data_IF_414689109737
#
_entry.id   IF_414689109737
#
_cell.length_a   1.000
_cell.length_b   1.000
_cell.length_c   1.000
_cell.angle_alpha   90.00
_cell.angle_beta   90.00
_cell.angle_gamma   90.00
#
_symmetry.space_group_name_H-M   'P 1'
#
loop_
_entity.id
_entity.type
_entity.pdbx_description
1 polymer ?
#
# COMPACT_ATOMS: atom_id res chain seq x y z
N UNK A 1 20.07 6.30 25.45
CA UNK A 1 19.50 6.37 23.94
C UNK A 1 17.96 5.84 23.85
N UNK A 2 17.39 6.92 23.75
CA UNK A 2 15.89 6.72 23.40
C UNK A 2 15.55 5.89 22.33
N UNK A 3 15.37 4.55 22.01
CA UNK A 3 14.87 4.02 20.81
C UNK A 3 13.66 5.00 20.34
N UNK A 4 13.63 5.31 19.77
CA UNK A 4 12.25 6.16 18.99
C UNK A 4 11.49 4.39 18.36
N UNK A 5 10.80 3.97 19.76
CA UNK A 5 9.77 2.97 19.44
C UNK A 5 8.57 3.61 18.17
N UNK A 6 8.88 3.37 16.99
CA UNK A 6 8.00 3.50 15.65
C UNK A 6 7.13 2.72 15.98
N UNK A 7 6.26 3.07 16.60
CA UNK A 7 4.80 2.52 16.99
C UNK A 7 4.64 1.24 15.18
N UNK A 8 5.30 0.10 15.54
CA UNK A 8 5.00 -0.72 14.45
C UNK A 8 3.17 -0.67 14.15
N UNK A 9 2.81 -1.22 13.69
CA UNK A 9 1.18 -0.91 13.15
C UNK A 9 0.78 -2.62 13.13
N UNK A 10 0.40 -2.68 14.02
CA UNK A 10 -0.36 -3.90 14.31
C UNK A 10 -1.38 -4.79 13.71
N UNK A 11 -0.80 -5.31 12.40
CA UNK A 11 -1.81 -5.79 11.57
C UNK A 11 -2.68 -7.22 12.08
N UNK A 12 -3.43 -7.35 11.73
CA UNK A 12 -3.62 -8.96 11.31
C UNK A 12 -2.94 -9.98 10.38
N UNK A 13 -2.94 -10.68 10.61
CA UNK A 13 -2.01 -11.70 10.01
C UNK A 13 -3.19 -12.68 8.89
N UNK A 14 -2.73 -12.64 7.77
CA UNK A 14 -3.54 -13.38 6.94
C UNK A 14 -3.10 -14.66 6.58
N UNK A 15 -3.49 -15.80 6.29
CA UNK A 15 -3.33 -17.39 6.46
C UNK A 15 -3.99 -17.93 5.30
N UNK A 16 -5.03 -16.96 4.95
CA UNK A 16 -5.50 -18.17 3.55
C UNK A 16 -6.95 -17.55 4.15
N UNK A 17 -7.47 -18.00 5.09
CA UNK A 17 -8.81 -17.81 5.83
C UNK A 17 -9.41 -16.75 6.50
N UNK A 18 -10.94 -16.49 6.35
CA UNK A 18 -11.74 -15.44 6.86
C UNK A 18 -10.71 -13.94 6.36
N UNK A 19 -10.88 -14.32 4.67
CA UNK A 19 -10.02 -12.90 4.04
C UNK A 19 -11.17 -12.08 4.07
N UNK A 20 -12.29 -11.90 4.17
CA UNK A 20 -13.34 -10.82 3.96
C UNK A 20 -12.63 -10.32 5.60
N UNK A 21 -13.16 -10.84 6.36
CA UNK A 21 -12.36 -10.36 8.33
C UNK A 21 -11.25 -9.62 8.22
N UNK A 22 -10.04 -10.26 7.83
CA UNK A 22 -8.63 -9.65 7.12
C UNK A 22 -8.83 -7.72 6.23
N UNK A 23 -9.51 -8.37 4.66
CA UNK A 23 -9.93 -7.21 4.52
C UNK A 23 -10.38 -5.81 4.98
N UNK A 24 -11.49 -6.16 6.12
CA UNK A 24 -12.45 -5.08 6.61
C UNK A 24 -11.01 -4.49 7.58
N UNK A 25 -10.57 -5.61 8.72
CA UNK A 25 -9.55 -4.52 9.38
C UNK A 25 -8.64 -3.99 8.53
N UNK A 26 -7.64 -4.43 7.65
CA UNK A 26 -6.93 -3.61 6.42
C UNK A 26 -7.58 -2.78 5.61
N UNK A 27 -8.46 -2.55 5.30
CA UNK A 27 -9.65 -0.67 4.88
C UNK A 27 -9.13 0.17 6.43
N UNK A 28 -9.63 -0.28 7.55
CA UNK A 28 -9.65 0.29 8.67
C UNK A 28 -8.38 0.99 8.92
N UNK A 29 -7.12 -0.32 9.02
CA UNK A 29 -6.15 0.73 9.60
C UNK A 29 -5.39 1.65 8.15
N UNK A 30 -5.77 0.89 6.69
CA UNK A 30 -5.38 2.02 5.66
C UNK A 30 -5.88 3.45 6.17
N UNK A 31 -7.26 3.59 6.25
CA UNK A 31 -7.82 4.87 6.13
C UNK A 31 -7.45 5.16 7.77
N UNK A 32 -7.09 4.52 8.37
CA UNK A 32 -6.88 5.72 9.86
C UNK A 32 -4.89 6.20 9.99
N UNK A 33 -4.71 5.94 8.85
CA UNK A 33 -3.24 6.43 8.36
C UNK A 33 -2.91 7.31 7.40
N UNK A 34 -4.23 7.29 6.96
CA UNK A 34 -4.55 8.59 5.75
C UNK A 34 -3.98 7.55 4.45
N UNK A 35 -3.38 6.09 4.16
CA UNK A 35 -3.35 5.42 2.98
C UNK A 35 -4.21 4.77 2.06
N UNK A 36 -5.43 5.20 2.64
CA UNK A 36 -6.22 4.61 1.83
C UNK A 36 -6.62 4.37 0.35
N UNK A 37 -6.33 5.86 -0.08
CA UNK A 37 -6.28 5.99 -1.55
C UNK A 37 -5.13 5.58 -2.50
N UNK A 38 -4.21 5.70 -1.90
CA UNK A 38 -2.97 4.76 -2.84
C UNK A 38 -3.37 3.17 -2.87
N UNK A 39 -3.79 2.81 -1.59
CA UNK A 39 -3.84 1.05 -2.03
C UNK A 39 -5.36 0.86 -3.08
N UNK A 40 -6.42 1.79 -3.04
CA UNK A 40 -7.38 2.14 -3.39
C UNK A 40 -6.83 2.32 -5.39
N UNK A 41 -6.31 3.64 -5.21
CA UNK A 41 -6.42 3.93 -6.45
C UNK A 41 -4.53 3.56 -7.18
N UNK A 42 -4.07 3.93 -5.99
CA UNK A 42 -2.39 3.71 -6.51
C UNK A 42 -1.52 4.99 -6.35
N UNK A 43 -0.75 5.42 -6.59
CA UNK A 43 0.70 6.45 -6.92
C UNK A 43 -0.33 7.53 -7.99
N UNK A 44 -0.91 8.24 -8.16
CA UNK A 44 -1.31 9.00 -9.41
C UNK A 44 -0.57 10.13 -9.73
N UNK A 45 0.53 9.13 -10.58
CA UNK A 45 1.83 9.89 -10.95
C UNK A 45 0.63 10.94 -12.50
N UNK A 46 0.17 10.94 -12.67
CA UNK A 46 -0.59 11.69 -13.69
C UNK A 46 -0.67 13.15 -13.75
N UNK A 47 -0.43 13.68 -12.39
CA UNK A 47 -0.35 15.72 -12.43
C UNK A 47 1.24 15.82 -12.84
N UNK A 48 2.56 15.33 -12.69
CA UNK A 48 3.66 15.16 -12.73
C UNK A 48 4.21 15.00 -14.12
N UNK A 49 3.72 13.69 -14.47
CA UNK A 49 3.83 13.59 -16.06
C UNK A 49 3.45 14.31 -17.07
N UNK A 50 2.35 14.88 -16.59
CA UNK A 50 2.06 15.61 -18.01
C UNK A 50 2.34 17.19 -17.81
N UNK A 51 2.70 17.58 -16.68
CA UNK A 51 3.90 18.70 -16.50
C UNK A 51 5.15 18.59 -16.70
N UNK A 52 5.71 17.24 -17.04
CA UNK A 52 7.20 17.28 -16.96
C UNK A 52 7.08 17.29 -18.31
N UNK A 53 5.87 16.58 -19.64
CA UNK A 53 6.01 16.80 -20.45
C UNK A 53 5.96 18.06 -21.41
N UNK A 54 5.42 19.30 -20.67
CA UNK A 54 4.88 20.11 -21.23
C UNK A 54 6.39 21.22 -20.06
N UNK A 55 7.37 20.31 -19.80
CA UNK A 55 8.28 21.77 -18.79
C UNK A 55 8.37 22.27 -18.03
N UNK A 56 7.04 22.04 -17.18
CA UNK A 56 6.44 22.93 -16.13
C UNK A 56 6.37 21.98 -14.31
N UNK A 57 7.34 21.59 -14.49
CA UNK A 57 7.11 20.28 -13.41
C UNK A 57 8.03 21.79 -12.21
N UNK A 58 7.67 21.81 -11.32
CA UNK A 58 8.46 22.76 -10.18
C UNK A 58 8.94 21.61 -9.14
N UNK A 59 9.83 22.40 -8.35
CA UNK A 59 10.72 21.47 -7.06
C UNK A 59 9.49 20.99 -6.24
N UNK A 60 8.22 21.86 -6.10
CA UNK A 60 6.85 20.95 -5.13
C UNK A 60 6.45 19.87 -6.21
N UNK A 61 6.19 19.98 -7.05
CA UNK A 61 5.93 18.35 -8.05
C UNK A 61 6.59 17.48 -7.48
N UNK A 62 8.03 17.55 -7.39
CA UNK A 62 9.07 16.22 -7.46
C UNK A 62 8.96 15.82 -5.86
N UNK A 63 8.93 17.27 -4.86
CA UNK A 63 8.77 16.69 -3.61
C UNK A 63 7.24 16.30 -2.92
N UNK A 64 6.34 16.49 -3.83
CA UNK A 64 5.03 15.71 -3.73
C UNK A 64 5.04 14.36 -3.98
N UNK A 65 5.77 14.15 -5.33
CA UNK A 65 5.83 12.87 -5.79
C UNK A 65 6.76 11.83 -5.04
N UNK A 66 7.51 12.30 -4.43
CA UNK A 66 8.59 11.87 -3.44
C UNK A 66 7.62 11.83 -2.09
N UNK A 67 6.93 11.94 -1.33
CA UNK A 67 6.54 11.69 -0.27
C UNK A 67 5.01 11.00 -0.45
N UNK A 68 4.30 10.78 -1.86
CA UNK A 68 3.57 9.40 -2.31
C UNK A 68 4.03 8.54 -2.28
N UNK A 69 5.43 8.78 -2.80
CA UNK A 69 6.37 7.10 -3.02
C UNK A 69 6.29 6.58 -2.10
N UNK A 70 7.00 7.46 -0.61
CA UNK A 70 7.16 7.04 0.39
C UNK A 70 6.27 6.64 1.49
N UNK A 71 4.96 6.96 0.80
CA UNK A 71 3.72 6.55 1.47
C UNK A 71 2.88 5.51 0.77
N UNK A 72 3.40 4.96 -0.41
CA UNK A 72 3.07 3.70 -1.09
C UNK A 72 3.65 2.26 -0.20
N UNK A 73 5.28 3.14 -0.29
CA UNK A 73 6.60 1.93 0.45
C UNK A 73 5.66 1.28 1.62
N UNK A 74 5.26 2.71 2.40
CA UNK A 74 4.95 2.61 3.56
C UNK A 74 3.58 1.35 3.78
N UNK A 75 2.60 1.97 3.00
CA UNK A 75 1.09 0.96 2.90
C UNK A 75 2.05 -0.06 2.33
N UNK A 76 2.85 -0.83 1.40
CA UNK A 76 3.37 -1.88 1.05
C UNK A 76 3.73 -2.61 1.95
N UNK A 77 4.59 -2.01 2.98
CA UNK A 77 5.17 -2.48 4.09
C UNK A 77 4.43 -3.19 4.96
N UNK A 78 3.01 -2.49 5.47
CA UNK A 78 2.06 -2.71 6.21
C UNK A 78 1.31 -4.33 5.65
N UNK A 79 0.99 -3.89 4.24
CA UNK A 79 0.77 -5.25 3.49
C UNK A 79 1.90 -6.58 3.72
N UNK A 80 3.02 -6.43 3.28
CA UNK A 80 4.17 -7.26 3.37
C UNK A 80 3.79 -7.97 4.76
N UNK A 81 3.37 -6.78 5.86
CA UNK A 81 3.48 -7.56 7.34
C UNK A 81 2.29 -8.03 8.09
N UNK A 82 1.16 -8.21 7.10
CA UNK A 82 0.01 -8.51 6.91
C UNK A 82 -0.53 -9.74 6.74
N UNK A 83 0.53 -10.42 6.00
CA UNK A 83 0.45 -11.76 5.29
C UNK A 83 0.88 -12.67 6.01
N UNK A 84 0.89 -14.05 6.09
CA UNK A 84 1.78 -15.46 6.99
C UNK A 84 2.94 -15.36 5.58
N UNK A 85 3.73 -15.88 5.62
CA UNK A 85 4.52 -16.50 4.39
C UNK A 85 4.43 -17.71 3.78
N UNK A 86 3.45 -18.37 3.55
CA UNK A 86 2.70 -19.22 3.01
C UNK A 86 1.97 -18.02 1.91
N UNK A 87 1.46 -16.90 2.32
CA UNK A 87 1.01 -15.72 1.24
C UNK A 87 1.65 -14.96 0.67
N UNK A 88 2.88 -14.40 1.17
CA UNK A 88 4.03 -13.66 0.96
C UNK A 88 4.32 -13.53 -0.41
N UNK A 89 4.68 -15.11 -1.13
CA UNK A 89 4.97 -15.36 -2.25
C UNK A 89 4.28 -14.56 -3.37
N UNK A 90 2.86 -15.01 -2.85
CA UNK A 90 1.88 -14.56 -3.94
C UNK A 90 1.97 -12.83 -4.40
N UNK A 91 2.07 -11.84 -3.54
CA UNK A 91 2.54 -10.37 -3.63
C UNK A 91 4.38 -10.12 -3.32
N UNK A 92 5.08 -10.91 -3.58
CA UNK A 92 6.21 -10.94 -3.79
C UNK A 92 7.20 -10.16 -4.63
N UNK A 93 6.04 -10.11 -6.27
CA UNK A 93 6.68 -9.36 -7.25
C UNK A 93 6.04 -7.46 -7.07
N UNK A 94 4.98 -7.95 -6.08
CA UNK A 94 4.03 -6.65 -6.51
C UNK A 94 5.20 -4.97 -5.46
N UNK A 95 4.99 -4.05 -6.70
CA UNK A 95 6.06 -2.66 -6.00
C UNK A 95 5.22 -1.73 -5.42
N UNK A 96 3.80 -1.43 -5.89
CA UNK A 96 3.35 -0.86 -5.06
C UNK A 96 1.91 -1.35 -4.30
N UNK A 97 1.47 -0.69 -3.24
CA UNK A 97 0.54 -1.35 -2.09
C UNK A 97 -1.05 -1.47 -2.80
N UNK A 98 -0.96 -0.66 -4.65
CA UNK A 98 -2.32 -1.44 -5.11
C UNK A 98 -1.81 -2.67 -5.60
N UNK A 99 -0.61 -2.77 -6.22
CA UNK A 99 -0.66 -4.03 -6.56
C UNK A 99 -0.27 -4.91 -6.47
N UNK A 100 -0.13 -5.15 -4.46
CA UNK A 100 -0.28 -5.89 -3.55
C UNK A 100 -1.31 -6.33 -3.27
N UNK A 101 -2.64 -5.20 -2.99
CA UNK A 101 -3.83 -5.42 -2.63
C UNK A 101 -4.45 -5.89 -4.07
N UNK A 102 -4.49 -5.51 -5.28
CA UNK A 102 -5.19 -6.74 -6.17
C UNK A 102 -4.66 -8.15 -6.49
N UNK A 103 -3.59 -8.30 -6.05
CA UNK A 103 -3.31 -9.69 -6.29
C UNK A 103 -4.27 -10.25 -4.85
N UNK A 104 -4.12 -9.60 -4.01
CA UNK A 104 -4.80 -10.76 -2.72
C UNK A 104 -6.32 -10.03 -3.10
N UNK A 105 -6.85 -9.19 -3.68
CA UNK A 105 -8.74 -9.61 -3.81
C UNK A 105 -8.90 -10.24 -5.03
N UNK A 106 -7.25 -10.71 -6.11
CA UNK A 106 -8.11 -11.47 -7.26
C UNK A 106 -8.33 -12.72 -6.62
N UNK A 107 -7.23 -13.38 -5.79
CA UNK A 107 -6.66 -14.79 -5.40
C UNK A 107 -7.75 -15.34 -4.65
N UNK A 108 -8.31 -14.33 -3.25
CA UNK A 108 -9.31 -14.48 -2.43
C UNK A 108 -10.26 -13.81 -2.28
N UNK A 109 -10.71 -12.87 -2.91
CA UNK A 109 -12.07 -12.22 -2.94
C UNK A 109 -13.42 -12.75 -3.97
N UNK A 110 -12.84 -14.00 -4.68
CA UNK A 110 -13.65 -14.61 -5.31
C UNK A 110 -13.20 -15.98 -6.01
N UNK A 111 -13.88 -17.17 -5.38
CA UNK A 111 -13.98 -18.16 -5.91
C UNK A 111 -15.67 -18.15 -5.92
N UNK A 112 -16.15 -17.89 -6.94
CA UNK A 112 -17.69 -18.38 -7.30
C UNK A 112 -17.14 -19.88 -8.06
#
# INVERSE_FOLDING_TARGET
MAGSGGSEVRTPIFSGENYEFWRIKMVTIFKSHGLWKLVEKGVTISDSKEKMAEGSATEEDDEKSVVEHMRDAKALGIIQNAVSDQIFPRIANADTAKMAWDLLYGEYHGGD
#
